data_IF_746599185900
#
_entry.id   IF_746599185900
#
_cell.length_a   1.000
_cell.length_b   1.000
_cell.length_c   1.000
_cell.angle_alpha   90.00
_cell.angle_beta   90.00
_cell.angle_gamma   90.00
#
_symmetry.space_group_name_H-M   'P 1'
#
loop_
_entity.id
_entity.type
_entity.pdbx_description
1 polymer ?
#
# COMPACT_ATOMS: atom_id res chain seq x y z
N UNK A 1 33.21 24.52 -36.82
CA UNK A 1 32.74 24.97 -36.07
C UNK A 1 31.75 23.53 -35.02
N UNK A 2 32.19 22.80 -34.44
CA UNK A 2 31.78 21.93 -32.95
C UNK A 2 31.09 22.49 -32.63
N UNK A 3 29.57 22.66 -32.61
CA UNK A 3 29.00 23.10 -31.03
C UNK A 3 28.85 21.67 -30.39
N UNK A 4 29.51 21.82 -29.27
CA UNK A 4 29.34 20.67 -28.36
C UNK A 4 28.30 21.51 -27.68
N UNK A 5 26.81 21.63 -27.47
CA UNK A 5 25.89 21.80 -26.71
C UNK A 5 26.02 20.38 -25.58
N UNK A 6 26.34 21.50 -24.89
CA UNK A 6 26.72 20.85 -23.65
C UNK A 6 24.59 20.65 -22.79
N UNK A 7 24.88 18.92 -23.01
CA UNK A 7 23.15 18.14 -22.52
C UNK A 7 22.67 18.65 -21.20
N UNK A 8 22.38 19.76 -20.92
CA UNK A 8 22.09 20.32 -19.45
C UNK A 8 20.98 19.08 -19.03
N UNK A 9 21.59 17.93 -18.58
CA UNK A 9 21.10 16.36 -18.21
C UNK A 9 19.89 16.90 -17.24
N UNK A 10 18.27 17.10 -17.40
CA UNK A 10 17.20 17.32 -16.51
C UNK A 10 17.54 16.85 -15.17
N UNK A 11 18.65 16.65 -14.11
CA UNK A 11 18.48 16.31 -13.17
C UNK A 11 17.28 16.41 -11.61
N UNK A 12 17.02 17.68 -12.29
CA UNK A 12 15.64 18.21 -11.06
C UNK A 12 14.33 17.33 -11.91
N UNK A 13 14.30 16.90 -13.04
CA UNK A 13 13.30 16.54 -13.41
C UNK A 13 13.52 14.94 -12.81
N UNK A 14 14.05 14.26 -13.55
CA UNK A 14 14.53 12.96 -12.80
C UNK A 14 14.57 12.74 -11.28
N UNK A 15 14.92 13.56 -10.22
CA UNK A 15 14.74 13.57 -9.38
C UNK A 15 13.12 13.77 -8.83
N UNK A 16 12.59 14.40 -9.34
CA UNK A 16 11.19 15.19 -8.88
C UNK A 16 10.15 13.78 -9.72
N UNK A 17 10.29 13.37 -10.90
CA UNK A 17 10.04 11.76 -11.35
C UNK A 17 10.34 10.47 -10.57
N UNK A 18 11.53 10.36 -9.63
CA UNK A 18 11.42 9.83 -8.66
C UNK A 18 10.97 9.44 -7.77
N UNK A 19 10.47 11.15 -6.81
CA UNK A 19 9.99 11.24 -5.80
C UNK A 19 8.16 10.92 -5.65
N UNK A 20 7.94 11.51 -7.29
CA UNK A 20 6.75 11.02 -7.05
C UNK A 20 6.69 9.07 -7.08
N UNK A 21 7.33 8.78 -7.81
CA UNK A 21 7.26 7.61 -8.05
C UNK A 21 7.23 6.59 -6.55
N UNK A 22 8.02 7.25 -5.36
CA UNK A 22 8.47 6.69 -4.41
C UNK A 22 7.05 7.12 -3.72
N UNK A 23 6.38 8.01 -3.82
CA UNK A 23 5.15 8.81 -2.96
C UNK A 23 3.98 7.90 -3.52
N UNK A 24 4.06 7.49 -5.00
CA UNK A 24 3.30 6.20 -4.99
C UNK A 24 2.69 5.29 -4.94
N UNK A 25 4.41 4.64 -4.75
CA UNK A 25 4.08 2.81 -4.16
C UNK A 25 4.10 3.23 -2.12
N UNK A 26 4.87 4.16 -1.72
CA UNK A 26 4.21 4.23 -0.26
C UNK A 26 3.07 4.22 0.03
N UNK A 27 2.45 5.67 -1.24
CA UNK A 27 0.73 5.68 -1.19
C UNK A 27 -0.06 4.06 -1.01
N UNK A 28 0.40 3.67 -1.73
CA UNK A 28 -0.27 2.06 -2.07
C UNK A 28 0.09 1.37 -1.40
N UNK A 29 1.49 1.31 -0.86
CA UNK A 29 1.95 0.17 0.17
C UNK A 29 0.54 0.36 1.51
N UNK A 30 0.66 2.00 2.48
CA UNK A 30 -0.23 2.22 3.16
C UNK A 30 -1.64 1.78 2.69
N UNK A 31 -2.08 2.44 1.70
CA UNK A 31 -3.62 1.85 1.59
C UNK A 31 -3.68 0.46 1.62
N UNK A 32 -2.79 -0.12 0.92
CA UNK A 32 -2.85 -2.19 1.51
C UNK A 32 -2.81 -2.45 2.26
N UNK A 33 -1.63 -2.04 3.26
CA UNK A 33 -1.90 -2.56 4.93
C UNK A 33 -2.99 -1.95 5.41
N UNK A 34 -3.41 -0.28 5.37
CA UNK A 34 -4.44 -0.06 6.23
C UNK A 34 -6.00 -0.90 5.93
N UNK A 35 -6.21 -1.24 4.78
CA UNK A 35 -7.16 -2.22 4.30
C UNK A 35 -7.26 -3.60 4.86
N UNK A 36 -6.04 -4.42 5.08
CA UNK A 36 -5.82 -5.00 5.96
C UNK A 36 -6.31 -5.01 7.31
N UNK A 37 -6.75 -4.21 7.72
CA UNK A 37 -7.29 -3.96 9.34
C UNK A 37 -8.43 -4.48 9.57
N UNK A 38 -8.79 -4.56 10.83
CA UNK A 38 -9.80 -4.71 11.76
C UNK A 38 -10.87 -3.48 11.78
N UNK A 39 -10.09 -2.11 11.75
CA UNK A 39 -10.63 -1.10 11.69
C UNK A 39 -11.40 -0.80 10.72
N UNK A 40 -10.90 -1.22 9.44
CA UNK A 40 -11.16 -1.21 8.19
C UNK A 40 -12.65 -1.99 7.72
N UNK A 41 -11.86 -3.31 8.23
CA UNK A 41 -13.15 -4.17 7.55
C UNK A 41 -14.44 -3.87 8.50
N UNK A 42 -14.39 -3.61 10.03
CA UNK A 42 -15.46 -3.23 10.81
C UNK A 42 -15.91 -2.20 10.25
N UNK A 43 -15.45 -1.50 9.53
CA UNK A 43 -16.21 -0.17 8.78
C UNK A 43 -17.99 -0.29 8.43
N UNK A 44 -17.72 -1.80 7.92
CA UNK A 44 -19.35 -2.30 7.49
C UNK A 44 -19.69 -2.75 8.72
N UNK A 45 -21.24 -2.48 8.45
CA UNK A 45 -22.15 -3.14 9.74
C UNK A 45 -22.06 -4.50 9.52
N UNK A 46 -21.97 -5.23 8.68
CA UNK A 46 -22.51 -6.15 8.23
C UNK A 46 -21.38 -7.01 8.65
N UNK A 47 -20.17 -6.35 9.20
CA UNK A 47 -18.40 -7.01 9.89
C UNK A 47 -18.60 -6.75 11.38
N UNK A 48 -19.60 -6.24 11.83
CA UNK A 48 -19.53 -6.01 13.43
C UNK A 48 -19.30 -7.15 13.95
N UNK A 49 -19.90 -8.14 14.22
CA UNK A 49 -19.52 -9.46 14.88
C UNK A 49 -18.39 -9.79 14.36
N UNK A 50 -17.41 -10.07 13.23
CA UNK A 50 -16.10 -10.65 13.01
C UNK A 50 -15.51 -9.37 13.35
N UNK A 51 -15.70 -8.33 13.42
CA UNK A 51 -14.48 -6.89 13.87
C UNK A 51 -14.59 -7.32 15.80
N UNK A 52 -15.22 -7.50 16.43
CA UNK A 52 -15.82 -7.41 17.76
C UNK A 52 -15.01 -9.45 18.19
N UNK A 53 -15.32 -9.97 17.69
CA UNK A 53 -14.73 -11.33 18.19
C UNK A 53 -13.47 -11.46 17.69
N UNK A 54 -13.02 -10.64 16.64
CA UNK A 54 -11.46 -10.61 16.52
C UNK A 54 -10.75 -10.27 17.70
N UNK A 55 -11.36 -8.89 18.13
CA UNK A 55 -10.90 -7.92 19.26
C UNK A 55 -10.57 -8.66 20.82
N UNK A 56 -11.35 -9.55 20.41
CA UNK A 56 -11.72 -10.20 22.13
C UNK A 56 -10.67 -11.15 22.11
N UNK A 57 -10.21 -11.79 20.54
CA UNK A 57 -9.73 -13.39 20.59
C UNK A 57 -8.10 -13.39 20.95
N UNK A 58 -7.31 -14.10 20.88
CA UNK A 58 -5.91 -14.26 20.68
C UNK A 58 -5.27 -14.04 19.65
N UNK A 59 -5.66 -13.94 18.60
CA UNK A 59 -5.25 -13.06 17.37
C UNK A 59 -5.59 -11.70 17.08
N UNK A 60 -5.89 -10.76 17.94
CA UNK A 60 -6.45 -9.50 18.43
C UNK A 60 -4.97 -8.39 17.77
N UNK A 61 -4.34 -8.95 17.54
CA UNK A 61 -3.02 -8.19 17.45
C UNK A 61 -2.27 -8.52 15.74
N UNK A 62 -3.32 -8.98 15.21
CA UNK A 62 -2.96 -9.79 13.73
C UNK A 62 -4.00 -9.29 12.63
N UNK A 63 -3.77 -8.52 11.34
CA UNK A 63 -4.64 -8.01 10.70
C UNK A 63 -5.50 -9.07 9.98
N UNK A 64 -6.61 -8.75 9.78
CA UNK A 64 -7.69 -9.47 9.15
C UNK A 64 -7.44 -10.54 8.26
N UNK A 65 -6.23 -9.64 7.13
CA UNK A 65 -5.99 -10.24 6.05
C UNK A 65 -4.66 -10.92 6.18
N UNK A 66 -4.09 -11.06 7.09
CA UNK A 66 -3.10 -12.55 7.43
C UNK A 66 -3.62 -13.60 7.58
N UNK A 67 -5.04 -13.64 7.73
CA UNK A 67 -6.02 -15.44 7.52
C UNK A 67 -6.85 -14.97 6.42
N UNK A 68 -6.85 -13.80 5.76
CA UNK A 68 -7.85 -13.77 4.75
C UNK A 68 -8.01 -13.58 3.46
N UNK A 69 -6.13 -13.24 3.28
CA UNK A 69 -5.80 -13.16 2.25
C UNK A 69 -4.18 -13.91 1.88
N UNK A 70 -4.12 -14.23 0.81
CA UNK A 70 -2.85 -15.05 0.39
C UNK A 70 -1.62 -14.07 0.84
N UNK A 71 -0.26 -14.57 1.17
CA UNK A 71 0.78 -13.28 1.55
C UNK A 71 1.10 -12.93 0.82
N UNK A 72 1.02 -14.16 -0.76
CA UNK A 72 1.82 -13.58 -2.07
C UNK A 72 1.48 -12.61 -2.91
N UNK A 73 2.19 -11.25 -2.78
CA UNK A 73 1.75 -9.82 -3.48
C UNK A 73 1.21 -10.08 -4.49
N UNK A 74 1.50 -11.01 -5.67
CA UNK A 74 1.26 -11.58 -6.82
C UNK A 74 0.20 -11.73 -7.07
N UNK A 75 -0.40 -12.38 -5.98
CA UNK A 75 -2.12 -13.12 -5.93
C UNK A 75 -2.72 -11.84 -5.36
N UNK A 76 -2.21 -11.01 -4.42
CA UNK A 76 -3.27 -9.67 -3.90
C UNK A 76 -3.09 -8.67 -5.15
N UNK A 77 -2.63 -8.64 -6.19
CA UNK A 77 -3.27 -7.63 -7.15
C UNK A 77 -3.92 -8.08 -8.39
N UNK A 78 -5.34 -7.68 -8.37
CA UNK A 78 -6.77 -8.07 -8.69
C UNK A 78 -5.44 -7.88 -10.70
N UNK A 79 -5.47 -8.75 -11.48
CA UNK A 79 -5.47 -8.08 -13.11
C UNK A 79 -6.61 -6.79 -13.51
#
# INVERSE_FOLDING_TARGET
>A
MTLTKKRNWPWRLVALAFAAGAAGVIGSAVAMNTTDQAGFCGSCHSMAEAALTHKQSVHAKLACNECHAPHNLVTKIPF
#
